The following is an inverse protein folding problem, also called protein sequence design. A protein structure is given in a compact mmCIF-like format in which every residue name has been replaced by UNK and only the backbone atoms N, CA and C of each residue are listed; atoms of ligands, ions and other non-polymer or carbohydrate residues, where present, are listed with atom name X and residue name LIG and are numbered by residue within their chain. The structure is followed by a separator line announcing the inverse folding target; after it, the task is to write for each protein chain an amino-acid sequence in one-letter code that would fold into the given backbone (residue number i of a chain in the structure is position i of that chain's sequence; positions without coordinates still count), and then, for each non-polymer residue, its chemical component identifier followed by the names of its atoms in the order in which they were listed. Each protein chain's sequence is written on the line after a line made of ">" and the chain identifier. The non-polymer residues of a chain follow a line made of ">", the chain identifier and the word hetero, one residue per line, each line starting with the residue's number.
data_IF_310063846757
#
_entry.id   IF_310063846757
#
_cell.length_a   1.000
_cell.length_b   1.000
_cell.length_c   1.000
_cell.angle_alpha   90.00
_cell.angle_beta   90.00
_cell.angle_gamma   90.00
#
_symmetry.space_group_name_H-M   'P 1'
#
loop_
_entity.id
_entity.type
_entity.pdbx_description
1 polymer ?
#
# COMPACT_ATOMS: atom_id res chain seq x y z
N UNK A 1 -44.48 35.91 15.50
CA UNK A 1 -43.62 35.18 16.62
C UNK A 1 -42.50 35.22 16.01
N UNK A 2 -41.67 35.80 15.28
CA UNK A 2 -40.13 34.98 14.95
C UNK A 2 -39.50 33.88 15.95
N UNK A 3 -39.05 32.62 15.30
CA UNK A 3 -38.29 32.09 15.95
C UNK A 3 -36.80 32.37 15.82
N UNK A 4 -35.89 32.20 16.81
CA UNK A 4 -34.52 32.72 16.44
C UNK A 4 -33.68 31.49 16.34
N UNK A 5 -32.74 31.87 14.62
CA UNK A 5 -31.59 31.60 14.76
C UNK A 5 -32.12 29.51 15.17
N UNK A 6 -31.89 28.73 14.13
CA UNK A 6 -31.23 27.26 13.49
C UNK A 6 -29.51 27.52 13.07
N UNK A 7 -28.66 27.90 13.90
CA UNK A 7 -27.59 27.52 13.24
C UNK A 7 -27.66 26.31 12.25
N UNK A 8 -27.05 26.15 10.57
CA UNK A 8 -26.45 24.54 10.26
C UNK A 8 -25.17 24.05 11.18
N UNK A 9 -25.50 23.21 12.24
CA UNK A 9 -24.24 22.76 12.22
C UNK A 9 -24.06 21.93 11.32
N UNK A 10 -22.38 22.74 10.89
CA UNK A 10 -21.94 21.64 9.83
C UNK A 10 -21.32 20.77 10.41
N UNK A 11 -22.22 19.53 9.61
CA UNK A 11 -21.93 18.40 9.95
C UNK A 11 -20.58 18.01 9.10
N UNK A 12 -20.06 18.28 9.47
CA UNK A 12 -18.04 17.80 8.34
C UNK A 12 -17.97 16.35 8.53
N UNK A 13 -18.90 15.62 8.41
CA UNK A 13 -18.60 13.80 8.19
C UNK A 13 -18.87 13.31 6.52
N UNK A 14 -18.45 13.96 5.75
CA UNK A 14 -18.00 13.76 4.49
C UNK A 14 -16.02 13.25 4.57
N UNK A 15 -16.00 11.81 5.19
CA UNK A 15 -14.39 11.14 5.41
C UNK A 15 -14.46 11.46 3.99
N UNK A 16 -13.40 12.13 4.25
CA UNK A 16 -12.99 12.77 2.21
C UNK A 16 -12.38 11.23 1.51
N UNK A 17 -13.29 10.81 0.26
CA UNK A 17 -12.56 9.50 0.04
C UNK A 17 -11.19 9.26 -0.09
N UNK A 18 -10.16 10.14 -0.37
CA UNK A 18 -9.03 10.25 -0.14
C UNK A 18 -8.17 10.22 1.31
N UNK A 19 -8.68 10.30 2.46
CA UNK A 19 -7.55 10.03 3.68
C UNK A 19 -7.98 8.56 3.72
N UNK A 20 -9.10 8.07 3.57
CA UNK A 20 -8.99 6.04 3.79
C UNK A 20 -8.36 5.72 3.14
N UNK A 21 -8.28 6.47 1.52
CA UNK A 21 -6.81 5.43 1.02
C UNK A 21 -5.57 6.02 1.27
N UNK A 22 -5.30 7.31 1.40
CA UNK A 22 -3.78 7.25 2.16
C UNK A 22 -3.65 6.37 3.89
N UNK A 23 -4.64 6.20 4.56
CA UNK A 23 -4.37 5.57 5.56
C UNK A 23 -4.17 3.94 5.33
N UNK A 24 -5.21 3.74 4.28
CA UNK A 24 -4.96 1.96 3.60
C UNK A 24 -3.49 1.83 3.33
N UNK A 25 -3.24 2.68 2.41
CA UNK A 25 -1.79 2.81 1.49
C UNK A 25 -0.68 2.47 2.58
N UNK A 26 -0.77 3.37 3.42
CA UNK A 26 0.08 3.76 4.83
C UNK A 26 0.39 2.26 5.18
N UNK A 27 -1.06 1.75 6.02
CA UNK A 27 -1.06 0.32 6.66
C UNK A 27 -0.66 -0.80 5.59
N UNK A 28 -1.04 -1.04 5.05
CA UNK A 28 -1.07 -2.24 3.82
C UNK A 28 0.68 -1.70 3.39
N UNK A 29 1.59 -0.79 3.12
CA UNK A 29 2.81 -0.50 3.03
C UNK A 29 3.93 -0.98 4.71
N UNK A 30 3.40 0.10 5.65
CA UNK A 30 3.34 -0.59 6.85
C UNK A 30 3.71 -2.06 7.05
N UNK A 31 2.45 -3.12 6.89
CA UNK A 31 2.52 -4.49 7.07
C UNK A 31 3.37 -5.26 5.98
N UNK A 32 3.35 -4.78 4.85
CA UNK A 32 4.58 -5.49 3.98
C UNK A 32 6.32 -5.25 3.98
N UNK A 33 6.06 -3.87 4.17
CA UNK A 33 7.76 -3.57 4.67
C UNK A 33 8.14 -4.27 6.33
N UNK A 34 7.32 -3.89 7.07
CA UNK A 34 7.54 -5.02 8.28
C UNK A 34 7.76 -6.32 8.29
N UNK A 35 6.94 -7.06 7.29
CA UNK A 35 7.00 -8.56 6.58
C UNK A 35 8.43 -8.61 6.30
N UNK A 36 8.28 -7.72 5.21
CA UNK A 36 10.10 -8.51 4.09
C UNK A 36 11.00 -8.11 5.25
N UNK A 37 11.12 -7.11 6.09
CA UNK A 37 12.40 -6.89 7.06
C UNK A 37 12.45 -7.79 7.81
N UNK A 38 11.55 -8.96 8.40
CA UNK A 38 11.15 -9.62 9.41
C UNK A 38 11.83 -11.07 8.91
N UNK A 39 11.46 -10.87 7.49
CA UNK A 39 11.83 -12.44 6.14
C UNK A 39 13.18 -12.01 6.28
N UNK A 40 13.72 -10.86 5.77
CA UNK A 40 15.09 -10.33 5.59
C UNK A 40 16.43 -10.84 6.77
N UNK A 41 15.93 -10.72 7.98
CA UNK A 41 16.25 -10.73 9.15
C UNK A 41 16.55 -12.20 9.70
N UNK A 42 15.62 -12.91 9.14
CA UNK A 42 15.61 -14.28 10.09
C UNK A 42 16.30 -15.23 8.71
N UNK A 43 16.09 -15.08 7.43
CA UNK A 43 16.92 -16.16 6.22
C UNK A 43 18.12 -15.32 5.40
N UNK A 44 18.37 -13.88 5.63
CA UNK A 44 19.60 -13.45 5.15
C UNK A 44 19.15 -13.04 3.87
N UNK A 45 18.00 -13.29 3.18
CA UNK A 45 17.19 -12.74 2.03
C UNK A 45 17.27 -11.44 1.88
N UNK A 46 17.91 -10.79 1.04
CA UNK A 46 17.92 -9.23 0.26
C UNK A 46 16.42 -8.59 0.10
N UNK A 47 15.22 -8.83 0.42
CA UNK A 47 14.59 -9.00 -0.21
C UNK A 47 13.41 -7.46 0.74
N UNK A 48 14.08 -7.18 2.04
CA UNK A 48 13.72 -5.79 1.97
C UNK A 48 14.53 -4.58 1.47
N UNK A 49 15.82 -5.19 1.41
CA UNK A 49 16.92 -3.74 0.63
C UNK A 49 16.48 -3.93 -0.40
N UNK A 50 15.61 -5.15 -1.42
CA UNK A 50 14.68 -4.50 -3.00
C UNK A 50 13.80 -3.83 -2.90
N UNK A 51 12.75 -4.09 -1.59
CA UNK A 51 11.71 -2.98 -1.37
C UNK A 51 12.27 -1.58 -1.39
N UNK A 52 13.06 -1.47 -0.60
CA UNK A 52 13.81 -0.29 -0.63
C UNK A 52 14.85 0.45 -1.65
N UNK A 53 14.75 -0.34 -2.38
CA UNK A 53 15.98 -0.36 -3.61
C UNK A 53 15.32 1.28 -4.42
N UNK A 54 15.96 2.36 -4.03
CA UNK A 54 16.44 3.01 -4.99
C UNK A 54 17.36 3.90 -6.46
N UNK A 55 17.87 2.86 -6.89
CA UNK A 55 19.16 3.10 -7.43
C UNK A 55 18.64 2.91 -8.88
N UNK A 56 17.39 2.91 -9.14
CA UNK A 56 16.51 3.53 -10.70
C UNK A 56 16.36 4.77 -10.52
N UNK A 57 16.45 5.75 -9.52
CA UNK A 57 15.88 6.85 -9.80
C UNK A 57 16.93 7.82 -9.85
N UNK A 58 17.20 8.50 -10.99
CA UNK A 58 18.61 9.02 -11.25
C UNK A 58 18.67 10.62 -10.71
N UNK A 59 19.63 10.76 -10.26
CA UNK A 59 19.90 12.22 -9.24
C UNK A 59 19.85 11.89 -7.89
N UNK A 60 19.44 10.77 -7.59
CA UNK A 60 19.55 10.26 -5.60
C UNK A 60 21.02 9.45 -6.11
N UNK A 61 21.34 9.10 -4.53
CA UNK A 61 22.99 8.46 -4.00
C UNK A 61 21.99 7.24 -3.82
N UNK A 62 23.13 6.41 -3.94
CA UNK A 62 22.90 4.95 -4.13
C UNK A 62 22.32 4.39 -2.81
N UNK A 63 22.72 4.55 -1.97
CA UNK A 63 21.86 4.54 -0.53
C UNK A 63 21.65 5.86 0.29
N UNK A 64 20.66 5.88 0.94
CA UNK A 64 19.92 6.55 1.90
C UNK A 64 19.82 5.94 3.20
N UNK A 65 19.17 7.03 4.02
CA UNK A 65 18.93 6.46 5.33
C UNK A 65 17.75 5.69 5.34
N UNK A 66 17.53 4.12 6.30
CA UNK A 66 16.51 3.57 6.06
C UNK A 66 15.16 3.98 5.88
N UNK A 67 15.08 5.08 7.06
CA UNK A 67 13.52 5.67 7.77
C UNK A 67 13.26 6.61 5.99
N UNK A 68 14.03 7.04 5.25
CA UNK A 68 13.97 7.74 3.72
C UNK A 68 13.40 6.94 2.61
N UNK A 69 13.96 5.78 3.04
CA UNK A 69 14.00 5.23 1.58
C UNK A 69 12.71 4.09 1.82
N UNK A 70 12.35 3.83 2.98
CA UNK A 70 10.87 3.33 3.32
C UNK A 70 9.91 4.43 3.70
N UNK A 71 10.31 5.57 3.63
CA UNK A 71 9.41 6.90 3.78
C UNK A 71 9.02 7.02 2.04
N UNK A 72 9.99 6.74 1.07
CA UNK A 72 9.55 6.94 -0.58
C UNK A 72 8.76 6.00 -0.67
N UNK A 73 9.27 4.47 -0.06
CA UNK A 73 8.30 3.26 -0.36
C UNK A 73 6.84 3.62 -0.01
N UNK A 74 6.60 3.90 0.98
CA UNK A 74 5.27 4.22 1.59
C UNK A 74 4.30 5.01 0.74
N UNK A 75 5.11 6.29 -0.23
CA UNK A 75 4.38 7.23 -0.65
C UNK A 75 3.99 6.51 -2.00
N UNK A 76 4.33 5.41 -2.48
CA UNK A 76 4.00 4.32 -3.26
C UNK A 76 2.81 3.87 -3.20
N UNK A 77 2.90 3.60 -1.68
CA UNK A 77 1.65 2.71 -0.95
C UNK A 77 0.25 3.41 -0.98
N UNK A 78 0.87 5.11 -1.00
CA UNK A 78 -0.19 5.67 -0.72
C UNK A 78 -1.03 5.88 -2.45
N UNK A 79 -0.36 5.92 -3.00
CA UNK A 79 -0.61 6.81 -4.21
C UNK A 79 -1.51 5.23 -4.76
N UNK A 80 -0.99 3.71 -4.64
CA UNK A 80 -1.92 3.09 -4.81
C UNK A 80 -2.82 2.77 -4.05
N UNK A 81 -2.68 3.22 -2.73
CA UNK A 81 -4.15 2.88 -1.55
C UNK A 81 -5.36 3.83 -2.21
N UNK A 82 -5.01 5.29 -3.04
CA UNK A 82 -6.07 6.11 -2.94
C UNK A 82 -6.74 5.57 -4.41
N UNK A 83 -5.80 4.90 -5.42
CA UNK A 83 -6.20 4.38 -7.02
C UNK A 83 -6.91 3.44 -6.50
N UNK A 84 -6.57 2.36 -5.32
CA UNK A 84 -7.45 1.12 -4.84
C UNK A 84 -8.97 1.51 -4.51
N UNK A 85 -9.13 2.38 -3.58
CA UNK A 85 -10.39 2.65 -2.91
C UNK A 85 -11.58 3.44 -4.38
N UNK A 86 -10.58 4.67 -4.83
CA UNK A 86 -11.13 5.07 -5.94
C UNK A 86 -11.80 3.66 -7.03
N UNK A 87 -11.11 2.79 -7.58
CA UNK A 87 -11.34 1.64 -8.25
C UNK A 87 -12.38 0.60 -7.58
N UNK A 88 -12.37 0.10 -5.81
CA UNK A 88 -13.19 0.12 -5.58
C UNK A 88 -14.91 0.09 -5.37
N UNK A 89 -14.68 1.97 -5.23
CA UNK A 89 -15.81 2.28 -5.24
C UNK A 89 -16.58 2.06 -6.66
N UNK A 90 -15.79 1.94 -8.00
CA UNK A 90 -16.35 2.20 -9.10
C UNK A 90 -17.01 1.10 -9.80
N UNK A 91 -16.20 -0.25 -9.28
CA UNK A 91 -16.89 -1.33 -9.69
C UNK A 91 -16.92 -2.90 -8.41
N UNK A 92 -17.03 -2.34 -7.41
CA UNK A 92 -17.22 -3.50 -6.36
C UNK A 92 -15.84 -3.82 -6.05
N UNK A 93 -15.43 -5.14 -5.33
CA UNK A 93 -14.86 -6.63 -5.26
C UNK A 93 -13.57 -6.01 -4.62
N UNK A 94 -13.74 -5.49 -3.25
CA UNK A 94 -12.25 -5.47 -2.68
C UNK A 94 -11.46 -5.81 -2.54
N UNK A 95 -11.52 -7.48 -2.62
CA UNK A 95 -10.42 -8.41 -2.34
C UNK A 95 -9.81 -8.62 -3.53
N UNK A 96 -10.53 -8.94 -4.81
CA UNK A 96 -9.98 -9.51 -5.77
C UNK A 96 -9.08 -8.70 -6.33
N UNK A 97 -9.88 -7.00 -6.06
CA UNK A 97 -8.75 -6.10 -6.47
C UNK A 97 -7.28 -5.53 -5.80
N UNK A 98 -7.81 -6.04 -4.18
CA UNK A 98 -6.47 -6.03 -3.52
C UNK A 98 -4.99 -6.93 -3.75
N UNK A 99 -5.91 -8.18 -3.88
CA UNK A 99 -5.31 -9.28 -4.66
C UNK A 99 -4.21 -9.02 -5.77
N UNK A 100 -5.19 -8.58 -6.65
CA UNK A 100 -4.91 -8.12 -7.92
C UNK A 100 -3.71 -6.90 -7.85
N UNK A 101 -3.98 -5.76 -7.66
CA UNK A 101 -3.02 -5.08 -7.38
C UNK A 101 -1.50 -5.74 -6.31
N UNK A 102 -1.47 -6.60 -5.70
CA UNK A 102 -0.71 -6.86 -5.09
C UNK A 102 0.26 -8.46 -5.94
N UNK A 103 -0.57 -8.96 -6.65
CA UNK A 103 0.32 -9.56 -7.84
C UNK A 103 1.29 -9.32 -9.28
N UNK A 104 0.42 -8.28 -9.54
CA UNK A 104 1.02 -7.17 -10.61
C UNK A 104 2.16 -6.41 -9.68
N UNK A 105 2.30 -5.46 -8.89
CA UNK A 105 3.30 -4.65 -8.34
C UNK A 105 4.26 -6.13 -7.74
N UNK A 106 3.83 -7.82 -7.31
CA UNK A 106 4.98 -8.18 -7.33
C UNK A 106 6.36 -8.49 -8.88
N UNK A 107 5.33 -8.38 -9.75
CA UNK A 107 6.20 -8.23 -10.74
C UNK A 107 7.39 -7.29 -11.53
N UNK A 108 7.19 -5.95 -9.89
CA UNK A 108 8.45 -4.71 -9.96
C UNK A 108 9.65 -5.98 -9.41
N UNK A 109 10.06 -7.18 -8.93
CA UNK A 109 10.75 -7.80 -8.41
C UNK A 109 11.72 -8.26 -9.68
N UNK A 110 11.36 -8.19 -11.08
CA UNK A 110 12.26 -8.26 -12.45
C UNK A 110 13.09 -7.14 -12.75
N UNK A 111 12.27 -6.01 -13.05
CA UNK A 111 13.42 -4.93 -13.16
C UNK A 111 14.17 -4.11 -12.09
N UNK A 112 13.52 -4.44 -10.87
CA UNK A 112 14.46 -4.01 -9.46
C UNK A 112 15.42 -4.68 -9.60
N UNK A 113 15.55 -5.81 -9.54
CA UNK A 113 16.99 -6.99 -9.58
C UNK A 113 17.53 -6.61 -10.55
N UNK A 114 17.10 -6.49 -11.81
CA UNK A 114 17.76 -6.32 -12.69
C UNK A 114 18.81 -4.67 -12.73
N UNK A 115 18.52 -4.20 -11.70
CA UNK A 115 18.89 -2.17 -12.22
C UNK A 115 19.57 -2.09 -10.44
N UNK A 116 20.27 -2.99 -9.98
CA UNK A 116 20.83 -3.97 -8.57
C UNK A 116 21.77 -4.28 -8.45
N UNK A 117 22.94 -4.67 -7.56
CA UNK A 117 23.85 -5.51 -7.31
C UNK A 117 24.02 -5.61 -5.87
N UNK A 118 22.42 -4.69 -5.81
CA UNK A 118 22.72 -4.64 -3.86
C UNK A 118 21.73 -5.71 -3.56
N UNK A 119 20.54 -6.32 -4.51
CA UNK A 119 19.72 -6.74 -3.84
C UNK A 119 19.76 -8.65 -4.56
N UNK A 120 18.58 -9.31 -3.83
CA UNK A 120 18.28 -10.74 -4.65
C UNK A 120 18.96 -10.62 -6.54
N UNK A 121 19.32 -11.94 -6.47
CA UNK A 121 19.50 -12.29 -7.91
C UNK A 121 18.54 -12.37 -8.86
N UNK A 122 17.77 -12.63 -10.09
CA UNK A 122 16.86 -12.61 -10.92
C UNK A 122 16.68 -13.51 -10.51
N UNK A 123 17.29 -14.88 -10.52
CA UNK A 123 16.99 -16.23 -10.88
C UNK A 123 16.89 -16.72 -9.19
N UNK A 124 16.80 -15.99 -8.02
CA UNK A 124 16.77 -16.41 -6.88
C UNK A 124 15.43 -17.07 -5.98
N UNK A 125 14.63 -18.03 -6.24
CA UNK A 125 13.95 -18.96 -6.19
C UNK A 125 12.80 -18.54 -4.70
N UNK A 126 13.67 -18.09 -3.76
CA UNK A 126 13.25 -18.23 -1.80
C UNK A 126 13.08 -16.50 -2.46
N UNK A 127 13.92 -15.63 -2.64
CA UNK A 127 13.73 -14.36 -2.28
C UNK A 127 12.48 -14.17 -3.46
N UNK A 128 12.06 -14.72 -4.84
CA UNK A 128 11.14 -14.54 -5.58
C UNK A 128 10.02 -15.11 -4.83
N UNK A 129 9.81 -15.96 -3.93
CA UNK A 129 8.73 -16.66 -3.27
C UNK A 129 8.52 -15.41 -2.08
N UNK A 130 9.70 -15.34 -1.31
CA UNK A 130 9.29 -14.25 -0.37
C UNK A 130 8.73 -12.86 -0.77
N UNK A 131 8.92 -12.44 -1.80
CA UNK A 131 8.78 -10.94 -2.65
C UNK A 131 7.16 -11.55 -2.82
N UNK A 132 6.77 -12.09 -3.73
CA UNK A 132 5.19 -12.42 -4.05
C UNK A 132 4.46 -12.68 -2.83
N UNK A 133 4.88 -13.56 -1.54
CA UNK A 133 3.74 -13.60 -0.77
C UNK A 133 3.95 -12.32 -0.04
N UNK A 134 4.66 -11.72 0.22
CA UNK A 134 4.27 -10.35 0.81
C UNK A 134 3.46 -9.45 0.17
N UNK A 135 3.71 -9.25 -1.16
CA UNK A 135 3.17 -8.69 -2.27
C UNK A 135 1.71 -8.77 -1.94
N UNK A 136 1.24 -10.34 -1.85
CA UNK A 136 -0.05 -10.68 -1.59
C UNK A 136 -0.17 -10.37 -0.64
N UNK A 137 0.26 -10.41 0.61
CA UNK A 137 -0.33 -9.76 1.84
C UNK A 137 -0.44 -8.34 1.86
N UNK A 138 0.43 -7.75 1.36
CA UNK A 138 0.12 -5.97 0.78
C UNK A 138 -1.66 -5.99 0.45
N UNK A 139 -2.04 -6.82 -0.84
CA UNK A 139 -2.80 -6.75 -1.51
C UNK A 139 -4.23 -7.58 -0.52
N UNK A 140 -3.83 -8.41 0.05
CA UNK A 140 -5.06 -8.99 1.41
C UNK A 140 -5.43 -7.68 2.42
N UNK A 141 -4.34 -7.13 2.49
CA UNK A 141 -4.98 -5.60 3.58
C UNK A 141 -5.43 -4.80 2.72
N UNK A 142 -5.20 -4.84 1.63
CA UNK A 142 -5.48 -3.28 0.63
C UNK A 142 -7.22 -4.18 1.07
N UNK A 143 -7.46 -5.19 0.35
CA UNK A 143 -8.70 -5.82 0.87
C UNK A 143 -9.77 -5.71 1.70
N UNK A 144 -9.04 -6.06 2.92
CA UNK A 144 -9.74 -5.87 4.00
C UNK A 144 -10.27 -4.32 4.40
N UNK A 145 -9.09 -3.63 4.39
CA UNK A 145 -9.41 -2.23 4.72
C UNK A 145 -10.51 -2.07 3.77
N UNK A 146 -10.67 -2.20 2.09
CA UNK A 146 -11.32 -1.56 1.24
C UNK A 146 -12.97 -2.51 1.98
N UNK A 147 -13.15 -3.65 1.85
CA UNK A 147 -14.66 -3.95 2.99
C UNK A 147 -14.95 -3.56 4.11
N UNK A 148 -13.93 -3.04 5.02
CA UNK A 148 -14.40 -2.69 5.93
C UNK A 148 -14.94 -1.26 5.97
N UNK A 149 -14.63 -0.37 5.25
CA UNK A 149 -14.83 1.03 4.35
C UNK A 149 -16.08 0.72 3.44
N UNK A 150 -16.50 -0.57 3.04
CA UNK A 150 -17.86 -0.38 2.05
C UNK A 150 -18.43 -0.82 3.16
N UNK A 151 -18.61 -1.95 4.13
CA UNK A 151 -19.76 -2.52 4.74
C UNK A 151 -20.14 -1.20 6.12
N UNK A 152 -19.07 -0.66 6.25
CA UNK A 152 -19.53 0.78 6.86
C UNK A 152 -20.07 1.86 6.62
N UNK A 153 -20.17 2.05 5.29
CA UNK A 153 -20.89 2.99 4.40
C UNK A 153 -22.26 2.46 4.10
N UNK A 154 -22.38 1.19 4.10
CA UNK A 154 -23.68 0.82 3.62
C UNK A 154 -24.96 0.14 4.93
N UNK A 155 -24.00 0.55 6.32
CA UNK A 155 -24.54 0.12 7.55
C UNK A 155 -25.56 2.30 7.94
N UNK A 156 -24.62 3.19 7.18
CA UNK A 156 -25.52 4.45 7.44
C UNK A 156 -26.08 4.72 6.30
N UNK A 157 -27.17 4.43 6.28
CA UNK A 157 -28.16 5.43 4.85
C UNK A 157 -28.18 6.50 5.56
N UNK A 158 -27.88 7.27 4.01
CA UNK A 158 -28.15 8.57 4.21
C UNK A 158 -29.63 9.10 5.11
N UNK A 159 -29.81 9.65 6.40
CA UNK A 159 -31.26 10.33 6.36
C UNK A 159 -31.33 11.38 5.95
#
# INVERSE_FOLDING_TARGET
>A
MPDPAAHPSTSAKHSLPWISGILTGILSGVVLGFFLKMIQAITGEKVYTLLLNIDFVPGLPPTLPEFIEFSLHLIVSVVIGIFYLWWVRHSGRPMIKGILLGAVSSLLYIPLSQMSSRVPDLYDVSAILYWIVGHLLFGIVLGLCGKYINTTKKATPAS
#
